data_IF_629436502487
#
_entry.id   IF_629436502487
#
_cell.length_a   1.000
_cell.length_b   1.000
_cell.length_c   1.000
_cell.angle_alpha   90.00
_cell.angle_beta   90.00
_cell.angle_gamma   90.00
#
_symmetry.space_group_name_H-M   'P 1'
#
loop_
_entity.id
_entity.type
_entity.pdbx_description
1 polymer ?
#
# COMPACT_ATOMS: atom_id res chain seq x y z
N UNK A 1 -28.10 26.10 -106.34
CA UNK A 1 -28.35 27.20 -105.74
C UNK A 1 -27.43 27.28 -104.69
N UNK A 2 -26.62 28.15 -104.42
CA UNK A 2 -25.18 28.17 -103.83
C UNK A 2 -25.07 28.03 -102.31
N UNK A 3 -24.85 26.75 -101.77
CA UNK A 3 -24.28 27.24 -99.98
C UNK A 3 -23.85 28.02 -99.85
N UNK A 4 -24.38 29.06 -99.16
CA UNK A 4 -23.92 30.44 -98.63
C UNK A 4 -23.22 29.81 -96.97
N UNK A 5 -21.84 30.30 -97.36
CA UNK A 5 -21.16 29.88 -96.00
C UNK A 5 -21.60 30.53 -94.72
N UNK A 6 -21.74 29.54 -93.79
CA UNK A 6 -22.50 29.60 -92.11
C UNK A 6 -21.81 31.19 -91.47
N UNK A 7 -22.10 32.12 -91.21
CA UNK A 7 -21.88 33.43 -90.44
C UNK A 7 -20.73 32.85 -89.24
N UNK A 8 -19.77 33.18 -89.07
CA UNK A 8 -19.27 32.55 -87.71
C UNK A 8 -19.55 33.25 -86.80
N UNK A 9 -19.96 32.81 -85.71
CA UNK A 9 -20.84 33.25 -84.45
C UNK A 9 -19.36 34.29 -83.89
N UNK A 10 -19.83 35.70 -83.44
CA UNK A 10 -18.93 36.01 -82.95
C UNK A 10 -18.17 35.95 -81.50
N UNK A 11 -16.74 35.47 -81.81
CA UNK A 11 -16.48 35.56 -80.18
C UNK A 11 -16.41 36.19 -79.26
N UNK A 12 -17.19 35.98 -77.59
CA UNK A 12 -17.87 36.07 -76.67
C UNK A 12 -16.55 37.16 -76.60
N UNK A 13 -16.44 38.28 -75.90
CA UNK A 13 -15.76 39.27 -75.36
C UNK A 13 -14.65 38.68 -74.11
N UNK A 14 -13.66 38.51 -74.08
CA UNK A 14 -12.92 37.78 -73.03
C UNK A 14 -13.43 37.98 -71.69
N UNK A 15 -13.57 37.54 -70.93
CA UNK A 15 -14.25 37.38 -68.94
C UNK A 15 -13.41 39.05 -68.57
N UNK A 16 -14.31 39.61 -67.94
CA UNK A 16 -13.93 40.72 -67.40
C UNK A 16 -13.79 40.76 -66.30
N UNK A 17 -12.45 41.12 -66.01
CA UNK A 17 -11.87 40.75 -64.72
C UNK A 17 -11.79 42.61 -63.80
N UNK A 18 -12.75 42.36 -62.91
CA UNK A 18 -12.61 44.10 -62.45
C UNK A 18 -11.37 44.13 -60.97
N UNK A 19 -10.78 45.27 -60.79
CA UNK A 19 -9.81 45.88 -60.21
C UNK A 19 -10.52 45.57 -58.33
N UNK A 20 -10.09 45.04 -57.62
CA UNK A 20 -10.79 44.87 -56.48
C UNK A 20 -10.64 46.47 -55.78
N UNK A 21 -11.82 46.84 -55.46
CA UNK A 21 -11.65 48.25 -54.76
C UNK A 21 -11.45 48.43 -53.08
N UNK A 22 -10.71 48.81 -52.53
CA UNK A 22 -10.16 49.05 -51.31
C UNK A 22 -10.61 48.73 -50.17
N UNK A 23 -12.04 49.01 -50.13
CA UNK A 23 -13.26 48.81 -49.14
C UNK A 23 -13.63 47.64 -48.70
N UNK A 24 -13.39 46.67 -50.54
CA UNK A 24 -14.21 45.42 -50.15
C UNK A 24 -12.78 44.54 -49.50
N UNK A 25 -11.80 44.76 -50.28
CA UNK A 25 -10.23 44.52 -49.70
C UNK A 25 -10.61 44.29 -48.33
N UNK A 26 -10.80 45.75 -47.72
CA UNK A 26 -10.63 45.54 -46.15
C UNK A 26 -11.88 44.83 -45.62
N UNK A 27 -12.71 44.95 -45.85
CA UNK A 27 -13.74 44.29 -45.61
C UNK A 27 -13.77 42.28 -45.39
N UNK A 28 -13.35 42.06 -46.25
CA UNK A 28 -12.61 40.57 -46.34
C UNK A 28 -11.83 40.57 -45.26
N UNK A 29 -10.61 41.31 -45.49
CA UNK A 29 -9.60 41.48 -44.07
C UNK A 29 -10.03 41.36 -42.81
N UNK A 30 -10.84 41.97 -43.10
CA UNK A 30 -11.45 42.14 -40.99
C UNK A 30 -12.39 40.87 -41.13
N UNK A 31 -13.06 39.95 -41.98
CA UNK A 31 -13.73 39.20 -41.59
C UNK A 31 -12.90 37.97 -41.36
N UNK A 32 -11.61 37.98 -42.28
CA UNK A 32 -11.18 36.59 -42.00
C UNK A 32 -10.34 36.89 -40.84
N UNK A 33 -9.76 38.05 -40.65
CA UNK A 33 -9.00 38.33 -39.26
C UNK A 33 -10.20 38.05 -38.14
N UNK A 34 -11.27 38.23 -37.99
CA UNK A 34 -12.08 37.80 -36.97
C UNK A 34 -12.67 36.52 -36.90
N UNK A 35 -12.80 35.71 -37.42
CA UNK A 35 -12.61 34.24 -38.00
C UNK A 35 -11.39 34.08 -37.61
N UNK A 36 -9.73 33.97 -38.04
CA UNK A 36 -9.12 33.10 -37.36
C UNK A 36 -8.75 33.94 -36.24
N UNK A 37 -9.11 35.03 -35.31
CA UNK A 37 -9.02 34.99 -33.96
C UNK A 37 -10.15 34.34 -32.97
N UNK A 38 -11.13 34.37 -33.42
CA UNK A 38 -12.33 33.50 -32.53
C UNK A 38 -11.76 31.59 -32.77
N UNK A 39 -11.31 31.48 -34.16
CA UNK A 39 -10.72 30.14 -34.12
C UNK A 39 -9.83 29.26 -33.02
N UNK A 40 -8.98 30.52 -33.18
CA UNK A 40 -7.28 30.67 -32.29
C UNK A 40 -7.89 30.37 -30.70
N UNK A 41 -8.73 31.66 -30.21
CA UNK A 41 -9.32 31.94 -29.29
C UNK A 41 -10.07 30.30 -28.35
N UNK A 42 -11.01 29.84 -29.49
CA UNK A 42 -11.85 28.52 -29.01
C UNK A 42 -11.13 27.45 -29.42
N UNK A 43 -10.27 27.24 -30.14
CA UNK A 43 -9.58 25.57 -30.02
C UNK A 43 -8.29 26.43 -28.71
N UNK A 44 -7.80 27.20 -28.25
CA UNK A 44 -6.88 27.22 -26.80
C UNK A 44 -7.67 26.59 -26.04
N UNK A 45 -9.35 27.79 -25.99
CA UNK A 45 -10.21 26.92 -24.84
C UNK A 45 -10.14 25.71 -24.95
N UNK A 46 -10.39 24.76 -25.67
CA UNK A 46 -11.21 23.50 -25.40
C UNK A 46 -9.55 22.82 -25.33
N UNK A 47 -8.40 23.18 -26.16
CA UNK A 47 -7.48 22.15 -25.93
C UNK A 47 -7.10 22.78 -24.37
N UNK A 48 -6.87 23.33 -23.62
CA UNK A 48 -7.01 23.94 -21.94
C UNK A 48 -7.84 23.00 -21.44
N UNK A 49 -9.15 22.80 -21.51
CA UNK A 49 -10.22 21.83 -21.30
C UNK A 49 -9.77 20.40 -20.99
N UNK A 50 -9.19 19.88 -22.28
CA UNK A 50 -8.65 18.72 -22.47
C UNK A 50 -7.86 18.42 -21.84
N UNK A 51 -6.91 19.11 -21.84
CA UNK A 51 -5.80 18.97 -20.75
C UNK A 51 -6.07 19.09 -18.87
N UNK A 52 -6.76 19.57 -18.56
CA UNK A 52 -7.94 19.77 -17.21
C UNK A 52 -8.20 18.52 -17.37
N UNK A 53 -9.32 17.96 -18.25
CA UNK A 53 -10.07 16.79 -18.31
C UNK A 53 -9.01 15.27 -17.47
N UNK A 54 -8.32 15.69 -18.90
CA UNK A 54 -6.97 14.15 -18.70
C UNK A 54 -5.91 14.66 -17.43
N UNK A 55 -5.64 15.74 -17.07
CA UNK A 55 -4.96 15.46 -15.43
C UNK A 55 -6.28 15.51 -14.17
N UNK A 56 -7.48 15.51 -14.04
CA UNK A 56 -8.01 15.24 -13.16
C UNK A 56 -8.39 13.05 -13.42
N UNK A 57 -8.52 12.71 -14.65
CA UNK A 57 -8.48 11.09 -14.43
C UNK A 57 -7.46 10.76 -14.21
N UNK A 58 -6.13 11.24 -14.80
CA UNK A 58 -5.05 10.68 -13.82
C UNK A 58 -4.89 10.55 -12.47
N UNK A 59 -5.08 11.47 -12.16
CA UNK A 59 -5.19 12.18 -10.42
C UNK A 59 -6.10 11.22 -10.07
N UNK A 60 -7.02 10.83 -10.58
CA UNK A 60 -8.59 9.99 -9.86
C UNK A 60 -7.48 8.84 -9.86
N UNK A 61 -7.09 8.23 -10.55
CA UNK A 61 -6.55 6.84 -10.92
C UNK A 61 -5.38 7.16 -9.47
N UNK A 62 -4.54 7.89 -9.48
CA UNK A 62 -3.56 7.63 -8.74
C UNK A 62 -4.24 7.90 -7.23
N UNK A 63 -5.38 8.66 -6.69
CA UNK A 63 -5.57 8.89 -5.96
C UNK A 63 -6.71 7.44 -5.04
N UNK A 64 -7.15 6.39 -6.48
CA UNK A 64 -7.75 5.33 -5.74
C UNK A 64 -7.12 4.16 -5.31
N UNK A 65 -5.69 4.64 -6.32
CA UNK A 65 -4.52 3.29 -6.18
C UNK A 65 -4.04 3.97 -4.50
N UNK A 66 -3.87 5.21 -4.41
CA UNK A 66 -3.34 5.48 -2.73
C UNK A 66 -4.53 5.21 -1.52
N UNK A 67 -5.88 5.58 -2.06
CA UNK A 67 -6.61 5.19 -1.24
C UNK A 67 -6.64 3.54 -0.93
N UNK A 68 -6.75 2.61 -1.77
CA UNK A 68 -7.04 1.16 -1.94
C UNK A 68 -5.65 0.86 -1.09
N UNK A 69 -4.92 1.41 -0.88
CA UNK A 69 -3.48 0.86 -0.19
C UNK A 69 -3.22 1.37 0.93
N UNK A 70 -4.13 2.59 1.32
CA UNK A 70 -4.47 3.18 3.23
C UNK A 70 -5.68 1.90 3.31
N UNK A 71 -6.67 1.50 2.79
CA UNK A 71 -7.53 0.68 3.05
C UNK A 71 -7.08 -0.86 3.45
N UNK A 72 -6.13 -1.09 2.75
CA UNK A 72 -5.64 -2.44 2.55
C UNK A 72 -4.62 -2.60 4.79
N UNK A 73 -4.23 -1.43 4.79
CA UNK A 73 -3.23 -1.41 5.77
C UNK A 73 -3.87 -1.37 7.00
N UNK A 74 -5.36 -1.18 7.18
CA UNK A 74 -6.39 -0.82 8.17
C UNK A 74 -5.86 -1.81 9.31
N UNK A 75 -5.82 -1.56 10.56
CA UNK A 75 -5.67 -2.69 11.42
C UNK A 75 -6.95 -3.71 11.60
N UNK A 76 -6.67 -4.68 11.80
CA UNK A 76 -7.61 -5.89 12.38
C UNK A 76 -7.70 -6.58 13.98
N UNK A 77 -8.40 -7.18 14.00
CA UNK A 77 -8.71 -8.06 15.33
C UNK A 77 -7.67 -9.66 15.14
N UNK A 78 -6.97 -9.69 13.90
CA UNK A 78 -5.86 -10.81 14.60
C UNK A 78 -5.08 -10.90 15.33
N UNK A 79 -4.29 -9.96 15.58
CA UNK A 79 -3.47 -9.66 16.74
C UNK A 79 -4.01 -9.57 18.05
N UNK A 80 -5.42 -9.45 18.23
CA UNK A 80 -5.85 -9.60 19.80
C UNK A 80 -6.72 -11.32 19.93
N UNK A 81 -6.46 -11.68 18.77
CA UNK A 81 -6.84 -13.42 19.21
C UNK A 81 -5.62 -14.22 19.28
N UNK A 82 -4.76 -13.72 19.01
CA UNK A 82 -3.45 -13.90 19.07
C UNK A 82 -2.36 -13.90 20.07
N UNK A 83 -2.58 -12.58 20.69
CA UNK A 83 -2.43 -12.26 22.07
C UNK A 83 -3.68 -13.22 23.32
N UNK A 84 -4.29 -13.30 23.09
CA UNK A 84 -5.71 -13.75 24.16
C UNK A 84 -5.00 -15.29 24.01
N UNK A 85 -4.83 -15.98 22.67
CA UNK A 85 -3.99 -17.35 23.01
C UNK A 85 -2.96 -17.35 23.50
N UNK A 86 -2.18 -16.36 23.52
CA UNK A 86 -0.47 -16.53 23.80
C UNK A 86 -1.30 -16.25 25.57
N UNK A 87 -1.48 -15.44 25.89
CA UNK A 87 -2.13 -15.13 27.14
C UNK A 87 -2.58 -16.69 27.68
N UNK A 88 -3.49 -16.69 27.39
CA UNK A 88 -3.82 -18.45 27.61
C UNK A 88 -3.28 -19.28 28.29
N UNK A 89 -2.38 -20.17 26.77
CA UNK A 89 -1.23 -21.10 26.50
C UNK A 89 0.02 -21.27 27.99
N UNK A 90 0.56 -19.33 27.74
CA UNK A 90 1.36 -19.33 28.80
C UNK A 90 0.92 -19.02 30.26
N UNK A 91 -0.15 -18.77 30.95
CA UNK A 91 -0.85 -18.86 32.02
C UNK A 91 -1.07 -20.80 32.64
N UNK A 92 -1.23 -21.54 31.59
CA UNK A 92 -0.96 -23.33 31.88
C UNK A 92 0.29 -23.65 32.56
N UNK A 93 0.11 -24.81 33.98
CA UNK A 93 1.24 -25.23 34.36
C UNK A 93 2.52 -25.55 33.24
N UNK A 94 3.67 -25.66 33.69
CA UNK A 94 4.33 -26.88 33.34
C UNK A 94 4.17 -27.91 33.40
N UNK A 95 4.24 -28.22 34.73
CA UNK A 95 4.01 -30.07 34.73
C UNK A 95 2.98 -30.56 33.60
N UNK A 96 1.58 -29.76 33.18
CA UNK A 96 0.38 -30.16 32.48
C UNK A 96 0.99 -30.49 31.29
N UNK A 97 2.33 -29.39 30.78
CA UNK A 97 2.48 -29.69 29.18
C UNK A 97 2.95 -31.12 28.60
N UNK A 98 3.41 -31.88 29.43
CA UNK A 98 4.24 -32.54 29.08
C UNK A 98 3.00 -34.08 29.07
N UNK A 99 1.82 -34.02 29.64
CA UNK A 99 0.86 -34.55 29.61
C UNK A 99 0.48 -34.96 28.16
N UNK A 100 0.35 -36.38 27.70
CA UNK A 100 -0.50 -36.58 26.39
C UNK A 100 -1.77 -35.83 25.85
N UNK A 101 -2.67 -35.98 26.72
CA UNK A 101 -4.02 -35.41 26.81
C UNK A 101 -3.94 -33.58 26.41
N UNK A 102 -3.26 -33.11 27.47
CA UNK A 102 -3.16 -31.79 27.14
C UNK A 102 -2.87 -31.72 26.09
N UNK A 103 -1.36 -32.10 25.65
CA UNK A 103 -1.36 -31.65 24.35
C UNK A 103 -2.12 -31.58 23.32
N UNK A 104 -2.45 -32.71 23.38
CA UNK A 104 -3.79 -33.02 22.26
C UNK A 104 -4.82 -32.19 21.98
N UNK A 105 -5.27 -31.74 23.17
CA UNK A 105 -6.11 -30.48 23.30
C UNK A 105 -5.20 -28.83 23.01
N UNK A 106 -4.19 -28.80 23.08
CA UNK A 106 -3.55 -27.73 22.48
C UNK A 106 -3.08 -27.41 21.70
N UNK A 107 -2.94 -28.66 20.71
CA UNK A 107 -2.84 -28.82 19.01
C UNK A 107 -4.51 -28.64 18.68
N UNK A 108 -5.65 -28.75 18.90
CA UNK A 108 -6.57 -28.61 18.89
C UNK A 108 -7.41 -26.96 19.11
N UNK A 109 -6.78 -26.66 20.19
CA UNK A 109 -6.95 -24.98 20.15
C UNK A 109 -5.87 -24.44 19.14
N UNK A 110 -5.03 -24.55 18.56
CA UNK A 110 -4.10 -24.18 17.56
C UNK A 110 -4.62 -24.34 16.22
N UNK A 111 -5.39 -25.45 15.84
CA UNK A 111 -6.26 -25.59 15.06
C UNK A 111 -7.15 -25.01 15.03
N UNK A 112 -8.10 -24.24 16.36
CA UNK A 112 -9.17 -24.17 16.50
C UNK A 112 -8.73 -22.50 16.10
N UNK A 113 -7.69 -21.83 16.65
CA UNK A 113 -6.84 -20.44 16.26
C UNK A 113 -7.18 -20.30 14.70
N UNK A 114 -6.30 -21.02 14.05
CA UNK A 114 -5.86 -21.38 12.46
C UNK A 114 -7.24 -20.95 12.17
N UNK A 115 -8.70 -21.24 12.45
CA UNK A 115 -9.56 -21.55 11.77
C UNK A 115 -10.07 -19.91 12.11
N UNK A 116 -10.18 -19.60 13.27
CA UNK A 116 -10.62 -17.96 13.48
C UNK A 116 -9.68 -16.99 13.17
N UNK A 117 -8.50 -17.45 12.89
CA UNK A 117 -8.01 -16.25 12.10
C UNK A 117 -7.96 -16.19 10.53
N UNK A 118 -8.16 -17.31 10.02
CA UNK A 118 -8.64 -17.20 8.58
C UNK A 118 -9.79 -16.74 8.85
N UNK A 119 -10.82 -17.39 9.39
CA UNK A 119 -12.28 -16.43 9.43
C UNK A 119 -12.10 -14.82 9.02
N UNK A 120 -11.52 -14.43 10.02
CA UNK A 120 -10.93 -12.70 9.80
C UNK A 120 -10.46 -12.66 8.60
N UNK A 121 -9.51 -13.42 8.22
CA UNK A 121 -9.05 -12.87 6.66
C UNK A 121 -9.52 -12.72 5.80
N UNK A 122 -10.53 -14.04 5.95
CA UNK A 122 -11.47 -14.08 4.83
C UNK A 122 -13.11 -13.28 4.70
N UNK A 123 -13.01 -12.37 5.69
CA UNK A 123 -14.15 -11.39 5.28
C UNK A 123 -13.20 -10.30 5.57
N UNK A 124 -11.89 -9.89 5.91
CA UNK A 124 -10.91 -8.91 5.09
C UNK A 124 -10.86 -8.74 3.94
N UNK A 125 -10.83 -10.05 3.10
CA UNK A 125 -10.70 -9.82 1.88
C UNK A 125 -11.47 -9.68 0.79
N UNK A 126 -12.88 -10.03 1.81
CA UNK A 126 -14.29 -10.07 0.96
C UNK A 126 -14.51 -8.49 1.01
N UNK A 127 -14.34 -7.68 2.04
CA UNK A 127 -14.46 -6.15 2.47
C UNK A 127 -13.54 -5.54 1.49
N UNK A 128 -12.48 -6.11 0.79
CA UNK A 128 -11.59 -5.38 -0.09
C UNK A 128 -12.05 -5.81 -1.57
N UNK A 129 -12.75 -7.05 -1.89
CA UNK A 129 -13.05 -7.09 -3.04
C UNK A 129 -14.82 -6.01 -3.49
N UNK A 130 -15.35 -6.26 -2.21
CA UNK A 130 -16.16 -4.87 -2.22
C UNK A 130 -15.61 -3.51 -2.77
N UNK A 131 -14.50 -2.92 -2.05
CA UNK A 131 -13.90 -1.74 -2.28
C UNK A 131 -13.56 -1.82 -3.36
N UNK A 132 -12.69 -2.92 -3.64
CA UNK A 132 -12.25 -3.00 -5.28
C UNK A 132 -13.38 -2.46 -6.09
N UNK A 133 -13.91 -3.33 -5.81
CA UNK A 133 -15.69 -3.52 -7.25
C UNK A 133 -16.55 -1.94 -6.85
N UNK A 134 -16.09 -1.70 -6.17
CA UNK A 134 -16.92 -0.12 -5.92
C UNK A 134 -16.06 1.43 -6.56
N UNK A 135 -14.48 0.83 -6.48
CA UNK A 135 -13.37 1.88 -7.07
C UNK A 135 -13.88 1.32 -8.54
N UNK A 136 -13.64 0.14 -8.81
CA UNK A 136 -13.68 -0.07 -10.54
C UNK A 136 -15.03 0.20 -11.20
N UNK A 137 -16.05 0.27 -10.77
CA UNK A 137 -17.35 0.45 -11.25
C UNK A 137 -17.80 2.34 -11.01
N UNK A 138 -17.40 2.96 -10.58
CA UNK A 138 -17.32 4.40 -10.35
C UNK A 138 -17.83 4.80 -12.24
N UNK A 139 -18.63 6.25 -12.22
CA UNK A 139 -19.20 6.57 -13.43
C UNK A 139 -17.84 7.44 -13.52
N UNK A 140 -17.03 7.67 -12.86
CA UNK A 140 -15.61 9.00 -12.61
C UNK A 140 -15.29 8.76 -14.16
N UNK A 141 -14.78 7.63 -14.26
CA UNK A 141 -14.05 7.93 -16.03
C UNK A 141 -15.09 7.61 -16.98
N UNK A 142 -15.76 7.15 -16.83
CA UNK A 142 -17.06 7.57 -18.16
C UNK A 142 -17.60 8.81 -18.39
N UNK A 143 -17.94 9.71 -17.09
CA UNK A 143 -18.24 10.91 -17.32
C UNK A 143 -16.99 11.95 -17.70
N UNK A 144 -15.77 11.52 -17.14
CA UNK A 144 -14.98 12.28 -17.94
C UNK A 144 -14.19 12.31 -19.40
N UNK A 145 -14.22 11.26 -19.62
CA UNK A 145 -14.49 10.69 -21.16
C UNK A 145 -15.40 11.20 -21.81
N UNK A 146 -16.57 11.45 -21.77
CA UNK A 146 -17.80 12.16 -22.15
C UNK A 146 -17.26 13.53 -22.29
N UNK A 147 -16.75 13.83 -21.47
CA UNK A 147 -16.48 15.64 -21.32
C UNK A 147 -15.01 16.11 -22.51
N UNK A 148 -14.48 14.78 -22.74
CA UNK A 148 -13.47 14.69 -23.35
C UNK A 148 -14.19 15.20 -24.99
N UNK A 149 -14.66 14.04 -24.79
CA UNK A 149 -15.71 13.94 -26.49
C UNK A 149 -16.52 15.12 -26.91
N UNK A 150 -17.12 15.61 -25.69
CA UNK A 150 -17.60 16.58 -26.21
C UNK A 150 -17.10 17.64 -26.48
N UNK A 151 -15.50 18.23 -26.07
CA UNK A 151 -14.60 18.93 -26.44
C UNK A 151 -14.05 18.76 -27.52
N UNK A 152 -14.00 17.70 -27.95
CA UNK A 152 -13.62 17.31 -29.46
C UNK A 152 -14.39 18.10 -30.61
N UNK A 153 -15.69 17.48 -30.08
CA UNK A 153 -17.09 17.93 -31.02
C UNK A 153 -17.07 19.64 -31.23
N UNK A 154 -16.42 19.93 -29.92
CA UNK A 154 -16.04 21.58 -30.08
C UNK A 154 -15.13 21.50 -30.98
N UNK A 155 -13.70 20.86 -31.37
CA UNK A 155 -12.91 21.48 -32.20
C UNK A 155 -13.31 21.51 -33.39
N UNK A 156 -14.30 19.84 -33.57
CA UNK A 156 -14.72 20.06 -34.84
C UNK A 156 -15.77 20.89 -35.56
N UNK A 157 -16.51 21.80 -34.63
CA UNK A 157 -17.34 22.98 -35.16
C UNK A 157 -16.56 23.87 -35.06
N UNK A 158 -15.57 24.57 -34.41
CA UNK A 158 -15.01 25.29 -34.86
C UNK A 158 -13.97 25.27 -36.53
N UNK A 159 -13.29 23.86 -36.35
CA UNK A 159 -12.83 23.63 -37.71
C UNK A 159 -14.05 23.89 -39.11
N UNK A 160 -15.41 23.32 -38.82
CA UNK A 160 -16.48 23.65 -39.87
C UNK A 160 -16.35 25.21 -39.97
N UNK A 161 -16.77 25.77 -38.89
CA UNK A 161 -17.29 27.17 -38.84
C UNK A 161 -16.42 28.22 -39.76
N UNK A 162 -15.05 27.73 -39.64
CA UNK A 162 -13.53 28.51 -40.47
C UNK A 162 -13.82 27.58 -41.43
N UNK A 163 -14.21 26.55 -42.30
CA UNK A 163 -14.54 26.14 -43.59
C UNK A 163 -15.06 27.38 -43.90
N UNK A 164 -16.77 27.23 -43.47
CA UNK A 164 -17.38 27.23 -44.13
C UNK A 164 -17.22 29.22 -44.40
N UNK A 165 -16.91 30.08 -43.39
CA UNK A 165 -16.14 31.59 -43.72
C UNK A 165 -15.29 31.45 -44.47
N UNK A 166 -14.40 30.64 -44.64
CA UNK A 166 -13.40 30.60 -45.50
C UNK A 166 -13.46 30.66 -47.23
N UNK A 167 -15.21 29.80 -47.36
CA UNK A 167 -15.29 29.35 -48.43
C UNK A 167 -16.14 31.01 -48.83
N UNK A 168 -16.75 31.43 -47.74
CA UNK A 168 -17.43 33.10 -47.86
C UNK A 168 -16.94 33.63 -48.90
N UNK A 169 -15.45 34.06 -47.78
CA UNK A 169 -14.48 34.73 -48.18
C UNK A 169 -14.26 34.90 -49.69
N UNK A 170 -14.14 33.44 -50.13
CA UNK A 170 -13.22 33.20 -51.34
C UNK A 170 -14.48 33.36 -52.53
N UNK A 171 -15.56 32.84 -52.08
CA UNK A 171 -16.80 33.18 -52.98
C UNK A 171 -16.40 34.38 -53.48
N UNK A 172 -16.97 35.32 -51.66
CA UNK A 172 -17.05 36.72 -52.31
C UNK A 172 -15.98 37.50 -53.20
N UNK A 173 -14.72 36.87 -52.79
CA UNK A 173 -13.99 37.97 -53.79
C UNK A 173 -13.67 37.06 -55.28
N UNK A 174 -13.98 36.65 -54.76
CA UNK A 174 -14.04 35.56 -56.77
C UNK A 174 -15.07 36.68 -58.00
N UNK A 175 -16.03 36.05 -57.17
CA UNK A 175 -17.41 36.54 -57.02
C UNK A 175 -17.64 38.14 -57.62
N UNK A 176 -16.92 39.20 -56.81
CA UNK A 176 -16.75 40.40 -56.66
C UNK A 176 -15.72 40.81 -58.00
N UNK A 177 -15.00 39.76 -58.18
CA UNK A 177 -13.65 40.27 -59.01
C UNK A 177 -14.16 39.64 -60.62
N UNK A 178 -15.07 38.82 -60.72
CA UNK A 178 -15.89 38.58 -61.76
C UNK A 178 -17.28 39.56 -61.99
N UNK A 179 -17.43 40.16 -61.60
CA UNK A 179 -18.58 41.08 -61.78
C UNK A 179 -19.88 40.69 -61.42
N UNK A 180 -19.93 39.05 -61.10
CA UNK A 180 -20.97 38.08 -60.82
C UNK A 180 -22.20 39.43 -59.10
N UNK A 181 -23.49 39.04 -59.49
CA UNK A 181 -24.05 39.51 -58.37
C UNK A 181 -23.62 38.60 -56.81
N UNK A 182 -23.55 39.30 -55.97
CA UNK A 182 -23.17 38.50 -54.89
C UNK A 182 -24.47 37.76 -54.45
N UNK A 183 -24.72 36.30 -53.60
CA UNK A 183 -25.51 35.77 -53.32
C UNK A 183 -26.24 36.70 -52.44
N UNK A 184 -27.65 37.02 -52.13
CA UNK A 184 -28.19 37.61 -50.75
C UNK A 184 -28.17 37.03 -49.45
N UNK A 185 -27.68 35.57 -49.59
CA UNK A 185 -28.24 34.86 -48.30
C UNK A 185 -26.45 33.96 -48.44
N UNK A 186 -26.25 33.96 -46.93
CA UNK A 186 -24.77 33.46 -46.32
C UNK A 186 -25.54 32.23 -46.11
N UNK A 187 -24.83 31.06 -46.10
CA UNK A 187 -25.50 29.49 -45.92
C UNK A 187 -25.30 29.27 -43.93
N UNK A 188 -26.42 29.02 -43.60
CA UNK A 188 -26.40 28.45 -41.99
C UNK A 188 -25.23 27.74 -41.77
N UNK A 189 -24.86 28.49 -40.45
CA UNK A 189 -23.51 27.74 -39.87
C UNK A 189 -24.35 26.05 -39.38
N UNK A 190 -23.56 25.35 -39.39
CA UNK A 190 -24.10 24.10 -39.26
C UNK A 190 -23.50 23.72 -37.57
N UNK A 191 -24.44 23.24 -36.66
CA UNK A 191 -24.26 23.44 -35.54
C UNK A 191 -24.09 21.52 -35.06
N UNK A 192 -22.96 21.17 -35.32
CA UNK A 192 -22.22 20.12 -35.33
C UNK A 192 -22.32 19.55 -33.68
N UNK A 193 -22.26 20.35 -32.85
CA UNK A 193 -22.65 20.23 -31.06
C UNK A 193 -24.29 19.24 -31.24
N UNK A 194 -24.81 20.55 -31.71
CA UNK A 194 -25.99 19.92 -31.62
C UNK A 194 -26.65 18.52 -32.03
N UNK A 195 -26.35 18.02 -33.72
CA UNK A 195 -26.04 17.22 -34.23
C UNK A 195 -25.53 16.06 -33.30
N UNK A 196 -24.45 16.27 -32.88
CA UNK A 196 -24.00 15.14 -31.59
C UNK A 196 -24.75 14.93 -30.46
N UNK A 197 -25.86 15.58 -30.37
CA UNK A 197 -26.58 16.11 -29.04
C UNK A 197 -27.66 15.41 -29.62
N UNK A 198 -28.64 15.37 -30.42
CA UNK A 198 -30.09 15.44 -30.78
C UNK A 198 -30.08 13.69 -30.90
N UNK A 199 -29.48 12.77 -30.91
CA UNK A 199 -29.50 11.55 -31.91
C UNK A 199 -30.45 11.63 -33.38
N UNK A 200 -30.45 12.69 -34.17
CA UNK A 200 -31.00 12.89 -35.31
C UNK A 200 -30.85 11.64 -36.19
N UNK A 201 -32.21 10.88 -36.43
CA UNK A 201 -32.58 9.91 -37.10
C UNK A 201 -31.64 9.36 -38.25
N UNK A 202 -30.71 9.99 -38.73
CA UNK A 202 -29.79 10.14 -40.12
C UNK A 202 -28.51 9.77 -39.60
N UNK A 203 -28.00 10.54 -38.42
CA UNK A 203 -26.58 10.11 -37.71
C UNK A 203 -26.66 9.42 -36.47
N UNK A 204 -27.38 7.90 -36.89
CA UNK A 204 -26.57 6.89 -35.69
C UNK A 204 -25.36 6.56 -36.64
N UNK A 205 -24.32 7.01 -35.52
CA UNK A 205 -23.29 6.06 -36.01
C UNK A 205 -23.11 4.78 -35.86
N UNK A 206 -22.54 4.02 -36.35
CA UNK A 206 -22.00 2.51 -35.66
C UNK A 206 -20.72 2.69 -35.23
N UNK A 207 -20.92 1.61 -33.93
CA UNK A 207 -19.48 1.46 -33.05
C UNK A 207 -18.43 1.87 -33.83
N UNK A 208 -17.37 2.24 -33.27
CA UNK A 208 -16.11 1.83 -33.86
C UNK A 208 -15.82 0.45 -34.52
N UNK A 209 -15.48 -0.30 -35.78
CA UNK A 209 -15.11 -1.09 -35.56
C UNK A 209 -13.65 -1.01 -35.07
N UNK A 210 -13.31 -1.69 -34.25
CA UNK A 210 -11.40 -2.53 -33.71
C UNK A 210 -11.21 -3.04 -34.20
N UNK A 211 -10.41 -3.40 -34.99
CA UNK A 211 -9.14 -4.48 -35.57
C UNK A 211 -9.62 -5.23 -34.38
N UNK A 212 -10.04 -6.85 -34.67
CA UNK A 212 -10.02 -7.63 -33.37
C UNK A 212 -8.87 -8.29 -32.91
N UNK A 213 -7.72 -7.84 -33.19
CA UNK A 213 -6.16 -8.18 -33.34
C UNK A 213 -5.57 -6.90 -32.76
N UNK A 214 -6.19 -5.43 -32.51
CA UNK A 214 -6.04 -4.39 -31.54
C UNK A 214 -6.64 -4.76 -30.62
N UNK A 215 -5.78 -4.87 -29.18
CA UNK A 215 -6.58 -5.34 -28.13
C UNK A 215 -7.11 -3.60 -27.21
N UNK A 216 -7.52 -3.18 -28.15
CA UNK A 216 -8.74 -1.78 -27.35
C UNK A 216 -9.11 -1.89 -26.47
N UNK A 217 -9.07 -1.43 -25.12
CA UNK A 217 -9.77 -1.01 -23.80
C UNK A 217 -10.51 -0.40 -23.43
N UNK A 218 -11.21 0.32 -25.07
CA UNK A 218 -12.29 0.92 -25.13
C UNK A 218 -14.06 0.15 -24.86
N UNK A 219 -14.41 0.53 -23.29
CA UNK A 219 -15.97 0.05 -23.79
C UNK A 219 -16.89 0.58 -24.66
N UNK A 220 -17.96 -0.53 -24.21
CA UNK A 220 -19.42 -0.35 -25.46
C UNK A 220 -19.24 1.43 -25.45
N UNK A 221 -19.65 1.45 -24.67
CA UNK A 221 -20.04 3.23 -24.57
C UNK A 221 -18.93 4.44 -24.76
N UNK A 222 -17.91 3.75 -25.18
CA UNK A 222 -16.70 4.30 -25.69
C UNK A 222 -16.55 5.05 -27.15
N UNK A 223 -17.00 3.57 -27.51
CA UNK A 223 -17.29 3.02 -29.02
C UNK A 223 -18.27 3.42 -29.59
N UNK A 224 -19.42 3.65 -29.13
CA UNK A 224 -20.42 4.52 -28.81
C UNK A 224 -20.26 5.46 -29.78
N UNK A 225 -19.83 6.65 -28.61
CA UNK A 225 -19.57 7.42 -28.27
C UNK A 225 -18.60 8.45 -29.57
N UNK A 226 -17.41 7.16 -29.66
CA UNK A 226 -16.78 7.79 -30.74
C UNK A 226 -17.31 7.35 -32.72
N UNK A 227 -18.46 6.52 -31.95
CA UNK A 227 -18.74 6.28 -33.92
C UNK A 227 -19.59 7.24 -33.70
N UNK A 228 -20.48 7.76 -33.34
CA UNK A 228 -21.25 8.89 -33.56
C UNK A 228 -20.47 9.80 -33.53
N UNK A 229 -19.17 10.42 -32.94
CA UNK A 229 -18.67 11.38 -33.56
C UNK A 229 -17.69 10.92 -34.81
N UNK A 230 -17.40 10.01 -35.35
CA UNK A 230 -17.28 9.59 -36.84
C UNK A 230 -18.50 9.72 -37.79
N UNK A 231 -19.26 9.28 -37.40
CA UNK A 231 -20.78 9.99 -37.96
C UNK A 231 -20.92 11.34 -38.63
N UNK A 232 -21.18 11.98 -37.26
CA UNK A 232 -20.78 12.96 -37.47
C UNK A 232 -19.84 13.72 -38.14
N UNK A 233 -18.82 13.70 -38.32
CA UNK A 233 -17.77 13.95 -39.20
C UNK A 233 -18.40 13.70 -40.58
N UNK A 234 -18.51 12.43 -40.95
CA UNK A 234 -18.40 12.14 -41.97
C UNK A 234 -20.04 12.70 -42.96
N UNK A 235 -21.08 12.38 -42.32
CA UNK A 235 -22.31 13.61 -42.33
C UNK A 235 -21.71 15.23 -42.93
N UNK A 236 -21.15 16.21 -41.89
CA UNK A 236 -20.87 17.07 -42.11
C UNK A 236 -19.84 17.27 -42.87
N UNK A 237 -18.76 16.70 -43.55
CA UNK A 237 -18.09 16.71 -44.59
C UNK A 237 -19.08 16.43 -45.77
N UNK A 238 -19.72 15.10 -46.08
CA UNK A 238 -20.47 14.70 -47.14
C UNK A 238 -21.61 16.22 -47.55
N UNK A 239 -22.47 16.63 -46.59
CA UNK A 239 -23.28 17.68 -46.67
C UNK A 239 -22.35 18.90 -47.20
N UNK A 240 -21.07 19.21 -46.81
CA UNK A 240 -20.85 20.67 -46.98
C UNK A 240 -20.21 19.92 -48.58
N UNK A 241 -19.65 19.21 -48.83
CA UNK A 241 -19.39 18.73 -49.99
C UNK A 241 -20.76 18.17 -51.44
N UNK A 242 -21.93 17.86 -50.50
CA UNK A 242 -23.18 17.83 -51.17
C UNK A 242 -24.32 18.77 -51.82
N UNK A 243 -23.66 20.39 -51.84
CA UNK A 243 -24.48 21.32 -52.13
C UNK A 243 -23.60 21.69 -53.29
N UNK A 244 -22.80 21.13 -53.96
CA UNK A 244 -22.03 21.88 -54.86
C UNK A 244 -23.40 21.74 -56.25
N UNK A 245 -24.52 23.01 -56.25
CA UNK A 245 -25.45 22.97 -56.97
C UNK A 245 -24.59 23.61 -58.83
N UNK A 246 -25.55 23.03 -59.89
CA UNK A 246 -25.10 22.61 -60.93
C UNK A 246 -24.33 23.45 -61.51
N UNK A 247 -23.05 22.91 -62.54
CA UNK A 247 -21.97 23.47 -63.33
C UNK A 247 -22.72 24.36 -64.25
N UNK A 248 -23.19 25.62 -63.76
CA UNK A 248 -23.54 26.71 -64.58
C UNK A 248 -22.73 27.76 -64.62
N UNK A 249 -21.51 27.87 -65.50
CA UNK A 249 -20.94 28.59 -66.06
C UNK A 249 -19.41 28.54 -65.09
N UNK A 250 -18.77 27.23 -65.01
CA UNK A 250 -17.44 26.97 -65.34
C UNK A 250 -16.47 28.21 -66.20
N UNK A 251 -16.70 28.21 -67.07
CA UNK A 251 -15.53 29.19 -67.58
C UNK A 251 -14.86 30.36 -67.54
N UNK A 252 -15.15 30.99 -66.60
CA UNK A 252 -14.64 31.91 -66.04
C UNK A 252 -13.16 31.60 -65.06
N UNK A 253 -12.36 31.94 -65.72
CA UNK A 253 -10.52 31.86 -65.47
C UNK A 253 -11.21 31.82 -63.71
N UNK A 254 -11.63 33.26 -62.99
CA UNK A 254 -11.63 33.14 -61.83
C UNK A 254 -12.72 32.16 -60.93
N UNK A 255 -13.65 31.56 -61.40
CA UNK A 255 -14.37 30.33 -61.19
C UNK A 255 -13.89 29.00 -60.99
N UNK A 256 -12.93 28.99 -62.17
CA UNK A 256 -12.13 27.75 -61.97
C UNK A 256 -11.18 27.96 -60.93
N UNK A 257 -10.06 29.12 -60.26
CA UNK A 257 -9.52 29.29 -59.26
C UNK A 257 -10.16 28.85 -58.42
N UNK A 258 -11.53 29.64 -57.96
CA UNK A 258 -12.01 29.40 -57.14
C UNK A 258 -12.52 28.10 -56.37
N UNK A 259 -12.78 26.99 -57.76
CA UNK A 259 -13.21 25.63 -57.96
C UNK A 259 -11.81 25.02 -57.40
N UNK A 260 -10.95 25.47 -57.83
CA UNK A 260 -9.69 25.05 -57.12
C UNK A 260 -9.56 25.70 -55.51
N UNK A 261 -9.30 26.53 -55.36
CA UNK A 261 -8.92 26.89 -53.92
C UNK A 261 -10.32 25.90 -53.01
N UNK A 262 -11.52 25.96 -53.48
CA UNK A 262 -12.02 25.14 -52.30
C UNK A 262 -11.77 23.55 -52.30
N UNK A 263 -11.88 23.40 -53.35
CA UNK A 263 -10.95 21.63 -53.15
C UNK A 263 -9.54 22.03 -52.64
N UNK A 264 -9.14 22.53 -51.84
CA UNK A 264 -7.79 22.94 -51.69
C UNK A 264 -8.55 22.59 -49.75
N UNK A 265 -9.45 24.14 -49.51
CA UNK A 265 -9.80 23.50 -48.67
C UNK A 265 -10.37 22.57 -47.69
N UNK A 266 -11.16 21.97 -48.64
CA UNK A 266 -12.08 20.76 -48.46
C UNK A 266 -11.33 19.69 -47.99
N UNK A 267 -10.11 19.58 -48.42
CA UNK A 267 -9.19 18.71 -48.52
C UNK A 267 -7.99 18.82 -47.09
N UNK A 268 -7.72 19.90 -46.49
CA UNK A 268 -7.64 20.68 -45.20
C UNK A 268 -7.98 19.93 -44.68
N UNK A 269 -9.47 20.48 -44.39
CA UNK A 269 -10.89 20.35 -43.55
C UNK A 269 -10.97 18.78 -42.75
N UNK A 270 -10.95 18.39 -44.36
CA UNK A 270 -10.84 16.87 -44.07
C UNK A 270 -10.13 16.29 -43.06
N UNK A 271 -8.64 16.72 -43.86
CA UNK A 271 -7.66 15.70 -42.88
C UNK A 271 -7.37 16.06 -41.87
N UNK A 272 -7.76 17.85 -41.08
CA UNK A 272 -7.65 18.42 -39.78
C UNK A 272 -9.02 17.48 -39.00
N UNK A 273 -9.86 17.52 -39.44
CA UNK A 273 -11.08 16.79 -38.76
C UNK A 273 -10.80 15.16 -38.38
N UNK A 274 -10.34 14.49 -39.05
CA UNK A 274 -9.55 13.30 -39.28
C UNK A 274 -7.97 13.26 -37.90
N UNK A 275 -7.76 14.23 -38.42
CA UNK A 275 -6.50 14.84 -36.85
C UNK A 275 -7.24 14.21 -35.77
N UNK A 276 -8.12 15.63 -35.35
CA UNK A 276 -8.93 15.58 -34.51
C UNK A 276 -9.67 14.47 -33.82
N UNK A 277 -10.38 13.58 -34.79
CA UNK A 277 -10.79 12.63 -34.43
C UNK A 277 -9.70 11.25 -34.03
N UNK A 278 -8.72 10.87 -34.34
CA UNK A 278 -7.47 9.98 -33.87
C UNK A 278 -7.01 10.77 -33.00
N UNK A 279 -7.11 11.80 -32.52
CA UNK A 279 -6.34 12.51 -30.88
C UNK A 279 -7.92 12.19 -29.61
N UNK A 280 -8.90 12.11 -30.49
CA UNK A 280 -9.81 11.79 -29.23
C UNK A 280 -10.08 10.42 -29.24
N UNK A 281 -9.64 9.66 -30.28
CA UNK A 281 -9.43 7.81 -29.95
C UNK A 281 -8.79 7.97 -28.96
N UNK A 282 -7.60 8.19 -29.77
CA UNK A 282 -6.03 7.91 -28.60
C UNK A 282 -5.92 8.20 -27.15
N UNK A 283 -7.03 9.36 -26.79
CA UNK A 283 -6.93 9.86 -25.50
C UNK A 283 -7.76 9.18 -24.28
N UNK A 284 -8.77 8.46 -24.95
CA UNK A 284 -9.90 7.81 -24.49
C UNK A 284 -8.88 6.67 -24.27
N UNK A 285 -8.22 6.14 -25.29
CA UNK A 285 -7.65 4.76 -25.22
C UNK A 285 -6.66 4.38 -24.55
N UNK A 286 -5.69 5.50 -24.12
CA UNK A 286 -4.55 5.70 -23.18
C UNK A 286 -5.13 5.47 -21.91
N UNK A 287 -6.49 6.00 -21.37
CA UNK A 287 -6.74 6.62 -20.12
C UNK A 287 -7.85 5.41 -20.04
N UNK A 288 -8.52 4.62 -20.88
CA UNK A 288 -8.99 3.08 -20.44
C UNK A 288 -8.13 2.50 -20.37
N UNK A 289 -6.78 2.28 -20.92
CA UNK A 289 -5.74 1.30 -20.40
C UNK A 289 -4.93 1.84 -19.29
N UNK A 290 -5.04 3.23 -19.04
CA UNK A 290 -4.95 2.94 -17.15
C UNK A 290 -5.58 2.65 -16.46
N UNK A 291 -6.72 2.81 -16.69
CA UNK A 291 -8.06 2.32 -15.67
C UNK A 291 -8.07 1.21 -15.51
N UNK A 292 -7.73 0.19 -16.86
CA UNK A 292 -7.31 -1.79 -16.47
C UNK A 292 -6.46 -1.41 -15.68
N UNK A 293 -5.07 -0.90 -16.03
CA UNK A 293 -3.68 -1.32 -15.29
C UNK A 293 -4.26 -0.81 -13.50
N UNK A 294 -4.89 -0.22 -13.24
CA UNK A 294 -5.67 -0.04 -11.70
C UNK A 294 -6.09 -1.20 -11.38
N UNK A 295 -7.22 -1.69 -12.47
CA UNK A 295 -8.20 -2.67 -11.69
C UNK A 295 -6.26 -3.75 -11.37
N UNK A 296 -6.10 -3.81 -12.05
CA UNK A 296 -5.25 -5.00 -12.30
C UNK A 296 -4.24 -5.07 -11.15
N UNK A 297 -3.82 -3.49 -10.83
CA UNK A 297 -2.85 -3.44 -10.01
C UNK A 297 -3.43 -3.74 -8.45
N UNK A 298 -5.01 -3.38 -8.68
CA UNK A 298 -5.89 -3.46 -7.24
C UNK A 298 -5.66 -5.01 -6.68
N UNK A 299 -6.00 -5.68 -7.84
CA UNK A 299 -6.35 -7.17 -7.82
C UNK A 299 -4.51 -7.85 -7.29
N UNK A 300 -3.81 -7.17 -7.84
CA UNK A 300 -2.20 -7.63 -7.26
C UNK A 300 -2.08 -7.33 -6.00
N UNK A 301 -2.79 -6.06 -5.49
CA UNK A 301 -2.08 -5.65 -4.47
C UNK A 301 -3.03 -6.65 -3.03
N UNK A 302 -4.26 -6.77 -3.76
CA UNK A 302 -5.16 -7.80 -2.60
C UNK A 302 -4.76 -9.49 -2.52
N UNK A 303 -4.40 -9.72 -4.21
CA UNK A 303 -4.03 -10.67 -3.81
C UNK A 303 -2.47 -11.10 -3.01
N UNK A 304 -1.41 -10.42 -3.11
CA UNK A 304 -0.29 -10.08 -2.58
C UNK A 304 -0.78 -10.45 -0.89
N UNK A 305 -1.21 -9.46 -0.91
CA UNK A 305 -1.26 -9.27 0.83
C UNK A 305 -2.04 -10.61 1.38
N UNK A 306 -3.25 -10.80 0.97
CA UNK A 306 -3.44 -12.31 1.04
C UNK A 306 -3.03 -13.18 1.54
N UNK A 307 -1.57 -13.51 0.49
CA UNK A 307 -0.75 -14.81 0.51
C UNK A 307 0.08 -14.08 1.38
N UNK A 308 0.52 -13.49 1.30
CA UNK A 308 1.42 -12.89 3.06
C UNK A 308 0.69 -13.24 4.41
N UNK A 309 -0.49 -12.76 4.14
CA UNK A 309 -0.98 -12.85 5.31
C UNK A 309 -1.76 -14.49 5.72
N UNK A 310 -1.79 -15.05 4.73
CA UNK A 310 -1.93 -16.55 5.16
C UNK A 310 -0.64 -17.31 5.54
N UNK A 311 0.46 -16.77 4.52
CA UNK A 311 1.93 -17.46 5.18
C UNK A 311 2.31 -16.80 6.72
N UNK A 312 2.02 -15.60 7.24
CA UNK A 312 2.05 -15.12 8.40
C UNK A 312 1.46 -15.78 9.37
N UNK A 313 0.08 -16.07 8.99
CA UNK A 313 -0.85 -16.84 9.99
C UNK A 313 -0.11 -18.24 10.62
N UNK A 314 0.18 -18.69 9.31
CA UNK A 314 0.96 -20.43 8.94
C UNK A 314 2.43 -20.20 10.06
N UNK A 315 2.58 -19.33 9.91
CA UNK A 315 4.15 -18.90 10.26
C UNK A 315 3.55 -19.28 12.19
N UNK A 316 3.36 -18.32 12.47
CA UNK A 316 2.81 -17.85 13.86
C UNK A 316 1.84 -19.23 14.22
N UNK A 317 1.61 -19.87 14.02
CA UNK A 317 0.78 -21.37 14.08
C UNK A 317 1.54 -22.02 14.30
N UNK A 318 2.73 -22.19 13.06
CA UNK A 318 3.99 -23.16 13.53
C UNK A 318 4.65 -23.19 14.48
N UNK A 319 5.06 -22.02 15.03
CA UNK A 319 5.65 -21.40 16.05
C UNK A 319 5.18 -22.13 17.23
N UNK A 320 3.79 -22.02 17.31
CA UNK A 320 2.76 -22.44 18.40
C UNK A 320 3.25 -24.05 18.62
N UNK A 321 2.63 -24.45 17.25
CA UNK A 321 2.73 -26.14 17.43
C UNK A 321 4.03 -26.30 17.75
N UNK A 322 5.02 -25.86 17.38
CA UNK A 322 6.49 -26.18 17.68
C UNK A 322 6.79 -26.18 19.66
N UNK A 323 5.81 -25.24 19.63
CA UNK A 323 6.18 -24.57 21.32
C UNK A 323 5.60 -25.52 21.93
N UNK A 324 4.02 -26.33 21.70
CA UNK A 324 3.73 -27.58 22.26
C UNK A 324 4.27 -28.48 22.45
N UNK A 325 5.14 -29.12 21.23
CA UNK A 325 5.63 -30.25 20.99
C UNK A 325 7.21 -30.15 21.68
N UNK A 326 8.06 -28.92 22.01
CA UNK A 326 8.93 -28.86 23.15
C UNK A 326 8.01 -28.68 24.71
N UNK A 327 7.07 -28.90 24.90
CA UNK A 327 6.89 -28.64 25.83
C UNK A 327 7.17 -27.10 26.92
N UNK A 328 7.65 -26.71 26.46
CA UNK A 328 7.82 -24.94 26.53
C UNK A 328 6.61 -23.79 26.92
N UNK A 329 6.90 -22.68 26.94
CA UNK A 329 6.07 -21.42 27.26
C UNK A 329 6.42 -20.44 25.90
N UNK A 330 5.54 -19.68 25.02
CA UNK A 330 5.72 -18.87 23.87
C UNK A 330 6.39 -17.42 24.98
N UNK A 331 8.11 -17.93 25.15
CA UNK A 331 8.62 -16.95 25.82
C UNK A 331 8.60 -15.38 24.51
N UNK A 332 8.48 -15.13 23.62
CA UNK A 332 8.40 -13.75 22.94
C UNK A 332 6.93 -13.58 22.71
N UNK A 333 6.32 -12.15 22.20
CA UNK A 333 5.57 -12.34 21.86
C UNK A 333 5.58 -12.51 20.85
N UNK A 334 4.46 -12.81 19.91
CA UNK A 334 3.87 -13.01 18.73
C UNK A 334 3.43 -11.90 17.98
N UNK A 335 3.99 -11.57 16.97
CA UNK A 335 2.98 -10.35 16.26
C UNK A 335 2.78 -10.45 14.82
N UNK A 336 1.68 -10.31 14.73
CA UNK A 336 0.43 -10.38 13.39
C UNK A 336 0.73 -8.76 12.89
N UNK A 337 1.43 -8.03 12.07
CA UNK A 337 1.60 -6.97 11.56
C UNK A 337 1.06 -6.87 10.27
N UNK A 338 -0.46 -6.33 10.07
CA UNK A 338 -0.78 -6.85 8.41
C UNK A 338 -0.81 -7.67 7.94
N UNK A 339 0.42 -7.82 7.24
CA UNK A 339 1.02 -9.06 6.13
C UNK A 339 2.24 -10.00 6.78
N UNK A 340 3.08 -9.23 7.88
CA UNK A 340 4.00 -10.13 8.55
C UNK A 340 3.95 -11.19 9.67
N UNK A 341 4.51 -11.70 9.91
CA UNK A 341 4.86 -12.53 11.25
C UNK A 341 5.86 -11.98 12.14
N UNK A 342 6.35 -11.64 12.90
CA UNK A 342 7.30 -10.97 13.89
C UNK A 342 7.25 -11.70 15.19
N UNK A 343 8.37 -12.55 15.23
CA UNK A 343 8.79 -13.10 16.87
C UNK A 343 9.03 -11.88 17.54
N UNK A 344 8.94 -11.16 18.57
CA UNK A 344 9.22 -9.74 19.17
C UNK A 344 10.09 -10.83 20.61
N UNK A 345 11.33 -10.17 20.24
CA UNK A 345 12.81 -10.67 20.75
C UNK A 345 12.69 -9.98 22.33
N UNK A 346 12.31 -8.85 22.38
CA UNK A 346 12.23 -7.59 22.95
C UNK A 346 11.33 -7.53 24.21
N UNK A 347 9.89 -8.17 23.73
CA UNK A 347 8.90 -8.22 24.37
C UNK A 347 8.52 -9.80 24.77
N UNK A 348 8.86 -9.59 26.33
CA UNK A 348 8.54 -11.11 27.14
C UNK A 348 7.32 -11.12 27.20
N UNK A 349 6.10 -12.17 27.50
CA UNK A 349 4.81 -12.47 27.16
C UNK A 349 4.46 -13.04 29.01
N UNK A 350 5.75 -13.38 29.64
CA UNK A 350 5.36 -13.56 31.13
C UNK A 350 6.66 -13.22 31.86
N UNK A 351 6.64 -13.10 33.35
CA UNK A 351 7.87 -12.43 34.15
C UNK A 351 8.88 -13.59 34.66
N UNK A 352 10.03 -13.22 34.07
CA UNK A 352 11.03 -14.47 34.87
C UNK A 352 10.85 -14.52 35.93
N UNK A 353 10.61 -15.80 36.87
CA UNK A 353 10.94 -16.18 38.19
C UNK A 353 12.18 -15.49 38.61
N UNK A 354 12.51 -14.24 39.77
CA UNK A 354 13.53 -14.37 39.73
C UNK A 354 14.66 -15.54 40.13
N UNK A 355 16.20 -14.95 39.67
CA UNK A 355 16.97 -16.05 40.10
C UNK A 355 17.09 -16.51 41.56
N UNK A 356 17.08 -17.86 41.85
CA UNK A 356 16.89 -18.53 42.65
C UNK A 356 17.99 -17.81 43.70
N UNK A 357 18.39 -16.88 45.02
CA UNK A 357 18.96 -16.34 45.72
C UNK A 357 20.47 -16.96 46.13
N UNK A 358 22.16 -17.16 45.64
CA UNK A 358 22.54 -17.87 45.76
C UNK A 358 22.33 -18.38 47.61
N UNK A 359 22.98 -19.54 47.58
CA UNK A 359 22.70 -19.85 48.83
C UNK A 359 24.08 -19.64 49.65
N UNK A 360 23.46 -19.06 50.80
CA UNK A 360 23.80 -18.47 51.89
C UNK A 360 25.72 -18.88 52.25
N UNK A 361 26.86 -18.31 52.20
CA UNK A 361 27.91 -18.60 52.40
C UNK A 361 27.85 -19.73 53.33
N UNK A 362 28.55 -20.43 54.00
CA UNK A 362 28.21 -21.83 55.17
C UNK A 362 29.26 -20.49 56.18
N UNK A 363 29.17 -20.17 56.69
CA UNK A 363 29.22 -19.49 57.99
C UNK A 363 31.31 -20.16 58.40
N UNK A 364 32.35 -19.31 58.17
CA UNK A 364 33.37 -19.82 58.20
C UNK A 364 33.28 -19.69 59.78
N UNK A 365 34.22 -20.94 60.13
CA UNK A 365 34.56 -21.19 61.94
C UNK A 365 35.57 -20.35 62.32
N UNK A 366 35.09 -19.39 63.11
CA UNK A 366 36.09 -18.57 63.33
C UNK A 366 37.12 -19.15 64.31
N UNK A 367 38.71 -18.89 64.55
CA UNK A 367 39.48 -18.94 65.26
C UNK A 367 39.57 -20.12 66.42
N UNK A 368 39.10 -19.99 67.03
CA UNK A 368 38.24 -20.46 68.07
C UNK A 368 37.48 -21.13 68.59
N UNK A 369 36.50 -21.92 67.43
CA UNK A 369 35.77 -22.73 67.15
C UNK A 369 36.07 -23.82 66.89
N UNK A 370 35.02 -25.28 67.92
CA UNK A 370 35.35 -26.21 67.12
C UNK A 370 34.30 -26.66 66.05
N UNK A 371 35.15 -27.16 64.65
CA UNK A 371 33.91 -27.76 63.37
C UNK A 371 33.29 -28.74 64.14
N UNK A 372 32.04 -29.38 63.94
CA UNK A 372 31.05 -30.41 64.31
C UNK A 372 32.06 -31.46 64.27
N UNK A 373 33.01 -31.95 63.19
CA UNK A 373 34.08 -33.01 63.02
C UNK A 373 34.62 -32.36 64.65
N UNK A 374 35.53 -31.74 64.92
CA UNK A 374 36.25 -31.52 65.55
C UNK A 374 35.20 -31.97 67.45
N UNK A 375 34.18 -30.97 67.34
CA UNK A 375 32.84 -31.65 68.68
C UNK A 375 32.73 -33.01 69.11
N UNK A 376 32.70 -33.84 67.47
CA UNK A 376 32.27 -35.31 67.61
C UNK A 376 33.56 -36.32 68.02
N UNK A 377 34.79 -35.38 67.47
CA UNK A 377 36.13 -35.94 67.91
C UNK A 377 36.34 -35.66 69.08
N UNK A 378 36.19 -34.56 69.63
CA UNK A 378 37.02 -35.11 71.24
C UNK A 378 35.74 -34.96 71.83
N UNK A 379 34.36 -35.15 71.63
CA UNK A 379 33.30 -35.96 72.60
C UNK A 379 33.89 -37.14 72.99
N UNK A 380 34.13 -38.35 71.85
CA UNK A 380 34.79 -39.67 71.81
C UNK A 380 36.17 -39.55 72.30
N UNK A 381 36.59 -38.68 72.64
CA UNK A 381 38.25 -39.00 73.11
C UNK A 381 38.17 -38.45 74.92
N UNK A 382 37.26 -37.83 75.20
CA UNK A 382 36.97 -37.21 76.23
C UNK A 382 36.30 -38.58 77.50
N UNK A 383 35.30 -38.98 76.32
CA UNK A 383 34.87 -40.53 77.24
C UNK A 383 35.62 -41.45 76.97
N UNK A 384 36.60 -41.71 76.42
CA UNK A 384 37.94 -42.62 76.47
C UNK A 384 39.11 -42.26 77.78
N UNK A 385 38.73 -40.95 77.93
CA UNK A 385 39.90 -40.53 78.89
C UNK A 385 39.20 -40.43 79.96
N UNK A 386 37.45 -39.98 80.37
CA UNK A 386 36.87 -40.73 81.51
C UNK A 386 35.32 -40.70 81.35
N UNK A 387 35.61 -42.17 81.78
CA UNK A 387 34.15 -43.28 81.30
C UNK A 387 32.94 -43.22 82.46
N UNK A 388 33.28 -41.98 83.62
CA UNK A 388 32.36 -41.59 84.75
C UNK A 388 32.03 -40.18 84.29
N UNK A 389 32.24 -39.57 83.42
CA UNK A 389 31.43 -38.25 83.01
C UNK A 389 31.83 -37.13 83.27
N UNK A 390 32.95 -36.75 84.34
CA UNK A 390 33.00 -35.70 85.46
C UNK A 390 34.74 -35.68 85.19
N UNK A 391 34.87 -34.60 84.65
CA UNK A 391 36.20 -34.11 84.99
C UNK A 391 36.57 -32.73 84.89
N UNK A 392 37.84 -32.55 86.30
CA UNK A 392 37.75 -31.44 86.63
C UNK A 392 38.74 -31.08 85.56
N UNK A 393 38.55 -29.08 85.83
CA UNK A 393 38.91 -27.95 84.68
C UNK A 393 40.49 -28.36 84.69
N UNK A 394 41.38 -28.93 85.84
CA UNK A 394 43.20 -29.24 86.04
C UNK A 394 43.06 -30.25 84.94
N UNK A 395 42.42 -31.53 85.55
CA UNK A 395 42.72 -32.85 84.54
C UNK A 395 42.69 -32.07 83.26
N UNK A 396 41.01 -31.65 82.89
CA UNK A 396 40.91 -31.21 81.43
C UNK A 396 42.01 -30.52 81.04
N UNK A 397 42.53 -29.55 81.24
CA UNK A 397 43.33 -28.32 80.82
C UNK A 397 44.90 -29.29 80.53
N UNK A 398 45.18 -30.13 81.57
CA UNK A 398 46.42 -30.70 81.48
C UNK A 398 46.54 -31.68 80.10
N UNK A 399 44.86 -32.69 79.81
CA UNK A 399 44.53 -33.15 79.33
C UNK A 399 44.61 -33.14 77.43
N UNK A 400 43.88 -31.90 77.63
CA UNK A 400 44.27 -31.41 76.43
C UNK A 400 45.44 -30.33 76.07
N UNK A 401 46.17 -29.72 76.76
CA UNK A 401 47.60 -29.67 76.50
C UNK A 401 48.41 -30.68 76.33
N UNK A 402 48.32 -32.01 76.87
CA UNK A 402 49.01 -33.37 76.22
C UNK A 402 48.59 -33.08 74.68
N UNK A 403 47.47 -33.59 74.30
CA UNK A 403 46.93 -33.66 73.49
C UNK A 403 47.32 -33.00 72.18
N UNK A 404 47.61 -31.38 72.11
CA UNK A 404 48.16 -30.53 71.69
C UNK A 404 49.62 -31.24 71.30
N UNK A 405 49.92 -31.80 72.04
CA UNK A 405 51.94 -32.09 72.33
C UNK A 405 51.77 -33.57 70.97
N UNK A 406 50.77 -34.04 71.08
CA UNK A 406 50.54 -35.22 70.00
C UNK A 406 50.35 -35.02 69.06
N UNK A 407 51.89 -35.24 68.04
CA UNK A 407 51.90 -35.40 66.65
C UNK A 407 50.99 -36.13 65.96
N UNK A 408 49.95 -35.77 64.81
CA UNK A 408 49.12 -35.73 63.86
C UNK A 408 47.65 -35.66 64.88
N UNK A 409 47.43 -35.63 66.19
CA UNK A 409 46.18 -35.47 66.38
C UNK A 409 45.23 -34.06 66.25
N UNK A 410 44.63 -34.05 65.47
CA UNK A 410 43.68 -32.66 65.11
C UNK A 410 42.50 -32.95 65.27
N UNK A 411 42.85 -33.01 66.80
CA UNK A 411 41.50 -33.05 67.50
C UNK A 411 41.08 -31.43 67.96
N UNK A 412 41.83 -30.45 68.02
CA UNK A 412 41.92 -28.82 68.84
C UNK A 412 42.17 -28.10 67.47
N UNK A 413 41.96 -26.60 67.35
CA UNK A 413 41.69 -25.98 66.24
C UNK A 413 43.80 -25.51 66.86
N UNK A 414 44.29 -25.18 65.54
CA UNK A 414 45.86 -25.14 66.11
C UNK A 414 45.58 -23.68 66.63
N UNK A 415 44.84 -22.68 66.72
CA UNK A 415 45.39 -21.78 67.86
C UNK A 415 45.45 -22.16 69.28
N UNK A 416 44.63 -23.30 69.56
CA UNK A 416 43.96 -23.90 70.74
C UNK A 416 45.32 -24.44 71.44
N UNK A 417 46.49 -25.17 70.29
CA UNK A 417 47.88 -25.73 70.50
C UNK A 417 48.83 -24.85 70.67
N UNK A 418 48.70 -23.82 70.07
CA UNK A 418 49.59 -22.98 70.45
C UNK A 418 49.40 -21.77 72.03
N UNK A 419 48.51 -22.29 72.85
CA UNK A 419 48.05 -21.23 74.11
C UNK A 419 49.02 -22.21 75.35
N UNK A 420 49.42 -21.40 75.78
CA UNK A 420 50.40 -22.12 77.45
C UNK A 420 48.88 -22.36 78.45
N UNK A 421 49.58 -23.16 79.45
CA UNK A 421 48.56 -24.06 80.08
C UNK A 421 47.36 -23.22 80.83
N UNK A 422 48.20 -22.11 81.39
CA UNK A 422 47.42 -20.72 81.66
C UNK A 422 47.04 -19.94 81.43
N UNK A 423 46.99 -19.54 80.20
CA UNK A 423 46.05 -19.33 79.52
C UNK A 423 44.45 -20.09 78.76
N UNK A 424 44.90 -21.40 78.18
CA UNK A 424 44.01 -22.20 78.15
C UNK A 424 42.83 -22.30 79.41
N UNK A 425 43.56 -22.73 79.91
CA UNK A 425 42.72 -22.80 81.78
C UNK A 425 41.82 -21.82 81.88
N UNK A 426 41.89 -20.56 81.56
CA UNK A 426 41.46 -19.76 81.99
C UNK A 426 40.50 -19.19 80.49
N UNK A 427 40.63 -20.04 79.46
CA UNK A 427 39.71 -19.55 77.87
C UNK A 427 38.85 -20.73 78.44
N UNK A 428 38.86 -21.98 79.11
CA UNK A 428 38.39 -22.89 79.39
C UNK A 428 36.95 -22.54 80.52
N UNK A 429 37.41 -21.67 81.66
CA UNK A 429 36.82 -21.62 82.88
C UNK A 429 35.67 -20.06 82.20
N UNK A 430 35.89 -19.10 81.00
CA UNK A 430 35.24 -18.26 80.79
C UNK A 430 33.92 -19.05 79.57
N UNK A 431 34.31 -20.22 78.56
CA UNK A 431 33.86 -20.74 77.86
C UNK A 431 33.17 -21.30 78.94
N UNK A 432 33.31 -22.25 79.68
CA UNK A 432 31.97 -23.02 80.83
C UNK A 432 31.44 -22.67 81.50
N UNK A 433 31.43 -21.37 81.98
CA UNK A 433 30.62 -20.05 82.28
C UNK A 433 29.56 -19.75 81.49
N UNK A 434 29.73 -19.62 80.30
CA UNK A 434 28.86 -19.26 79.19
C UNK A 434 27.81 -19.96 78.61
N UNK A 435 28.32 -21.46 79.59
CA UNK A 435 27.44 -22.67 78.76
C UNK A 435 26.00 -22.98 79.71
N UNK A 436 26.36 -22.05 81.04
CA UNK A 436 25.76 -22.07 82.02
C UNK A 436 24.24 -21.05 81.89
N UNK A 437 24.39 -20.14 80.80
CA UNK A 437 23.16 -18.95 80.62
C UNK A 437 22.52 -19.61 79.05
N UNK A 438 22.32 -20.44 78.60
CA UNK A 438 21.71 -21.47 78.22
C UNK A 438 21.36 -22.68 77.94
N UNK A 439 20.08 -23.45 77.74
CA UNK A 439 19.71 -24.49 78.24
C UNK A 439 19.74 -25.69 76.99
N UNK A 440 19.25 -26.56 77.25
CA UNK A 440 19.78 -28.14 77.35
C UNK A 440 20.50 -28.94 76.68
N UNK A 441 20.63 -30.16 76.70
CA UNK A 441 21.16 -30.81 77.54
C UNK A 441 22.62 -31.96 77.83
N UNK A 442 23.50 -31.63 77.87
CA UNK A 442 24.92 -31.91 78.48
C UNK A 442 25.58 -31.05 79.42
N UNK A 443 25.23 -31.31 80.41
CA UNK A 443 25.79 -31.39 81.58
C UNK A 443 27.27 -32.05 81.87
N UNK A 444 28.27 -31.12 82.17
CA UNK A 444 29.48 -31.10 83.13
C UNK A 444 29.54 -30.07 84.10
N UNK A 445 28.93 -30.76 84.59
CA UNK A 445 28.73 -30.00 86.03
C UNK A 445 30.13 -30.29 87.00
N UNK A 446 30.56 -29.21 87.58
CA UNK A 446 32.11 -28.40 87.78
C UNK A 446 32.07 -28.19 89.55
N UNK A 447 31.76 -28.85 89.81
CA UNK A 447 32.07 -28.21 92.11
C UNK A 447 33.26 -27.71 91.95
N UNK A 448 33.47 -25.78 92.32
CA UNK A 448 34.55 -25.67 93.20
C UNK A 448 34.62 -25.55 94.40
N UNK A 449 35.16 -26.54 94.77
CA UNK A 449 36.17 -26.04 96.14
C UNK A 449 36.94 -25.22 96.20
N UNK A 450 36.19 -23.62 96.62
CA UNK A 450 37.47 -22.40 96.90
C UNK A 450 37.88 -22.96 98.82
N UNK A 451 38.81 -22.71 99.02
CA UNK A 451 39.00 -22.07 100.15
C UNK A 451 39.76 -20.74 99.89
N UNK A 452 39.04 -19.64 100.56
CA UNK A 452 39.41 -18.44 100.93
C UNK A 452 39.68 -17.33 99.66
#
# INVERSE_FOLDING_TARGET
PSTAPAAAEPEKPPPEVLPLHEDVARLLLEQWRGVETTFELEMKKLLRRVRVEHREMINHISSSRSHFLEYLHRPDSKQKLLHAFQARYNSLDNELRGLPQTKSELHEQADLLQDELWAVSDASREKAEEERTSIVSDSFMSDHVQLIIVSFVGMMQQEILRFQATRAILRDYFWYRAGRNMPEETPEALNVIQMFMDDAPDIQGSPIEVDEESNSKLTDSDKERLGKLKAVIDYCTNFLFGQQGEEEEIEHPLMVKLAQANKIEEKLMRERNKRVFERAKFLVEDVREREVQLSQSLDRMLGNRFKSEMEAIKGAITEIKLAIEKEQRLFHNLVLKVSDFIRDEDSLTYALPPPVPPLSVLEEVGPYRLSSWQLLSLSSWLKRASSTGVITVEILTDALHKAASIAGMKILPVEWISLPPSKLRAFLKVRLLLLHLFPPPFLLLLYSSLPL
#
